data_IF_506639275809
#
_entry.id   IF_506639275809
#
_cell.length_a   1.000
_cell.length_b   1.000
_cell.length_c   1.000
_cell.angle_alpha   90.00
_cell.angle_beta   90.00
_cell.angle_gamma   90.00
#
_symmetry.space_group_name_H-M   'P 1'
#
loop_
_entity.id
_entity.type
_entity.pdbx_description
1 polymer ?
#
# COMPACT_ATOMS: atom_id res chain seq x y z
N UNK A 1 -12.29 19.33 47.20
CA UNK A 1 -11.78 19.85 46.68
C UNK A 1 -11.86 18.28 45.40
N UNK A 2 -12.26 18.18 44.08
CA UNK A 2 -12.21 17.49 43.33
C UNK A 2 -11.65 18.20 42.19
N UNK A 3 -9.98 17.66 41.59
CA UNK A 3 -9.55 17.80 40.80
C UNK A 3 -8.67 16.41 40.54
N UNK A 4 -9.59 15.48 40.20
CA UNK A 4 -9.60 14.11 39.06
C UNK A 4 -9.96 14.78 37.59
N UNK A 5 -9.20 14.07 36.72
CA UNK A 5 -9.65 14.05 35.02
C UNK A 5 -9.87 15.68 34.29
N UNK A 6 -8.34 15.93 33.55
CA UNK A 6 -8.55 16.46 32.26
C UNK A 6 -7.51 16.35 31.72
N UNK A 7 -7.68 15.35 30.49
CA UNK A 7 -6.10 14.91 29.90
C UNK A 7 -5.68 13.67 29.92
N UNK A 8 -6.48 12.77 29.95
CA UNK A 8 -6.22 11.42 29.75
C UNK A 8 -6.08 11.71 28.16
N UNK A 9 -5.41 12.00 27.32
CA UNK A 9 -5.82 11.85 25.96
C UNK A 9 -5.22 10.40 25.91
N UNK A 10 -6.79 9.64 25.45
CA UNK A 10 -6.30 8.39 24.64
C UNK A 10 -5.48 7.75 23.67
N UNK A 11 -4.66 7.14 24.54
CA UNK A 11 -3.55 6.62 23.66
C UNK A 11 -3.82 5.92 22.47
N UNK A 12 -3.65 6.37 21.57
CA UNK A 12 -3.84 5.31 20.07
C UNK A 12 -3.16 4.26 19.84
N UNK A 13 -3.04 2.97 20.48
CA UNK A 13 -1.85 1.77 20.39
C UNK A 13 -1.74 1.61 18.77
N UNK A 14 -2.97 1.40 18.04
CA UNK A 14 -2.35 1.61 16.66
C UNK A 14 -1.55 2.48 16.30
N UNK A 15 -1.65 3.60 16.09
CA UNK A 15 -0.63 5.01 15.82
C UNK A 15 0.53 4.81 16.46
N UNK A 16 0.68 4.51 17.58
CA UNK A 16 1.72 4.37 18.20
C UNK A 16 2.61 3.11 17.65
N UNK A 17 1.71 1.70 17.45
CA UNK A 17 2.74 0.83 17.24
C UNK A 17 3.02 0.29 15.70
N UNK A 18 2.57 1.78 15.12
CA UNK A 18 2.52 1.79 13.28
C UNK A 18 3.75 2.66 13.25
N UNK A 19 3.72 3.76 14.40
CA UNK A 19 5.06 4.90 14.48
C UNK A 19 6.15 4.29 14.27
N UNK A 20 6.29 3.48 15.79
CA UNK A 20 7.25 2.60 16.53
C UNK A 20 7.96 1.18 15.25
N UNK A 21 7.29 0.68 14.30
CA UNK A 21 7.36 -0.16 13.01
C UNK A 21 7.72 0.52 12.78
N UNK A 22 7.44 2.05 11.51
CA UNK A 22 7.68 2.39 10.48
C UNK A 22 9.21 2.91 10.72
N UNK A 23 9.25 3.60 11.68
CA UNK A 23 10.51 4.03 12.05
C UNK A 23 11.68 3.12 12.28
N UNK A 24 11.72 1.65 12.98
CA UNK A 24 12.68 0.76 12.97
C UNK A 24 12.76 0.37 11.75
N UNK A 25 11.33 0.10 10.82
CA UNK A 25 11.83 -0.44 9.43
C UNK A 25 12.22 0.21 8.51
N UNK A 26 12.07 1.77 8.86
CA UNK A 26 12.97 2.80 7.91
C UNK A 26 14.18 3.02 7.87
N UNK A 27 14.67 3.24 8.93
CA UNK A 27 15.94 3.99 9.55
C UNK A 27 16.92 2.72 9.98
N UNK A 28 16.48 1.26 10.32
CA UNK A 28 17.11 -0.05 10.67
C UNK A 28 18.50 0.16 12.06
N UNK A 29 17.90 0.96 13.04
CA UNK A 29 18.90 1.38 13.94
C UNK A 29 19.71 0.24 14.37
N UNK A 30 20.90 -0.63 14.21
CA UNK A 30 21.43 -1.55 14.45
C UNK A 30 21.71 -1.59 16.22
N UNK A 31 21.37 -0.84 16.69
CA UNK A 31 21.98 -0.74 18.48
C UNK A 31 20.67 -0.48 18.86
N UNK A 32 19.27 -0.36 18.23
CA UNK A 32 18.20 -0.56 18.59
C UNK A 32 17.73 -2.07 18.83
N UNK A 33 17.74 -2.82 17.49
CA UNK A 33 17.63 -3.90 17.12
C UNK A 33 18.22 -4.91 17.86
N UNK A 34 19.25 -4.86 17.82
CA UNK A 34 20.59 -5.73 18.46
C UNK A 34 19.82 -6.02 19.88
N UNK A 35 19.34 -4.79 20.43
CA UNK A 35 18.72 -5.05 21.93
C UNK A 35 17.64 -6.19 22.25
N UNK A 36 16.59 -5.97 21.38
CA UNK A 36 15.62 -6.73 21.32
C UNK A 36 15.99 -8.66 21.39
N UNK A 37 17.14 -8.73 21.00
CA UNK A 37 17.61 -10.25 21.12
C UNK A 37 18.95 -10.79 22.13
N UNK A 38 19.63 -9.03 22.18
CA UNK A 38 20.61 -9.32 23.46
C UNK A 38 19.63 -9.20 24.82
N UNK A 39 19.12 -8.26 24.97
CA UNK A 39 19.05 -7.21 26.25
C UNK A 39 17.50 -6.66 25.77
N UNK A 40 16.36 -7.09 26.21
CA UNK A 40 14.88 -6.64 25.55
C UNK A 40 14.66 -5.11 26.67
N UNK A 41 15.39 -4.89 28.14
CA UNK A 41 15.47 -4.31 28.93
C UNK A 41 15.90 -2.54 28.17
N UNK A 42 16.97 -3.18 27.54
CA UNK A 42 17.70 -2.05 26.83
C UNK A 42 17.00 -1.58 25.62
N UNK A 43 16.23 -2.27 25.16
CA UNK A 43 15.47 -1.38 23.98
C UNK A 43 14.71 -0.16 24.18
N UNK A 44 14.12 0.27 25.19
CA UNK A 44 12.97 1.63 25.28
C UNK A 44 14.28 2.31 25.45
N UNK A 45 15.29 2.48 26.42
CA UNK A 45 16.39 3.57 26.44
C UNK A 45 17.25 3.52 24.90
N UNK A 46 17.49 2.81 24.02
CA UNK A 46 17.97 3.09 23.09
C UNK A 46 17.18 3.50 22.11
N UNK A 47 16.39 2.97 21.78
CA UNK A 47 15.11 3.92 20.71
C UNK A 47 14.48 5.07 21.06
N UNK A 48 14.52 5.31 22.38
CA UNK A 48 14.60 6.96 23.32
C UNK A 48 15.78 7.91 22.68
N UNK A 49 16.76 7.21 22.68
CA UNK A 49 17.90 7.74 22.11
C UNK A 49 17.82 7.83 20.83
N UNK A 50 17.69 7.16 19.91
CA UNK A 50 17.58 6.98 18.50
C UNK A 50 16.64 7.83 18.04
N UNK A 51 15.81 7.89 18.68
CA UNK A 51 14.52 9.02 18.30
C UNK A 51 14.81 10.10 18.42
N UNK A 52 15.90 10.63 19.75
CA UNK A 52 15.75 12.34 20.24
C UNK A 52 17.18 12.94 19.30
N UNK A 53 18.57 11.49 18.71
CA UNK A 53 19.03 11.59 17.77
C UNK A 53 18.27 12.32 16.13
N UNK A 54 17.64 11.33 15.90
CA UNK A 54 16.96 11.52 14.31
C UNK A 54 16.32 12.58 14.36
N UNK A 55 15.37 13.21 15.92
CA UNK A 55 14.57 14.51 15.87
C UNK A 55 15.75 15.86 15.54
N UNK A 56 16.98 15.45 16.25
CA UNK A 56 17.84 16.66 15.66
C UNK A 56 18.56 16.61 14.42
N UNK A 57 18.39 15.44 13.69
CA UNK A 57 19.23 15.50 12.24
C UNK A 57 17.97 16.07 11.00
N UNK A 58 16.33 15.51 11.72
CA UNK A 58 15.22 16.16 10.74
C UNK A 58 15.62 17.58 10.02
N UNK A 59 16.17 18.02 9.49
CA UNK A 59 16.01 19.62 8.93
C UNK A 59 15.31 19.84 7.73
N UNK A 60 14.52 18.99 7.57
CA UNK A 60 13.65 19.19 6.21
C UNK A 60 12.82 19.86 6.25
N UNK A 61 12.12 20.63 5.30
CA UNK A 61 10.74 21.46 5.00
C UNK A 61 9.59 20.64 5.40
N UNK A 62 9.62 19.23 5.46
CA UNK A 62 7.78 18.56 6.05
C UNK A 62 8.26 17.86 7.07
N UNK A 63 9.59 18.02 7.77
CA UNK A 63 9.73 17.00 8.77
C UNK A 63 8.94 17.49 9.77
N UNK A 64 8.14 18.25 9.74
CA UNK A 64 7.29 18.49 11.32
C UNK A 64 6.31 17.18 11.67
N UNK A 65 5.70 16.71 10.48
CA UNK A 65 4.69 15.51 11.01
C UNK A 65 5.75 14.49 12.01
N UNK A 66 6.80 14.19 11.24
CA UNK A 66 8.02 12.96 11.90
C UNK A 66 8.06 13.62 13.51
N UNK A 67 8.85 14.76 13.42
CA UNK A 67 9.26 15.09 14.60
C UNK A 67 8.12 15.60 15.98
N UNK A 68 7.11 15.67 15.39
CA UNK A 68 5.76 15.83 16.50
C UNK A 68 5.37 14.30 16.84
N UNK A 69 5.82 13.21 15.76
CA UNK A 69 5.19 12.03 16.35
C UNK A 69 6.62 11.23 17.29
N UNK A 70 7.79 11.47 17.00
CA UNK A 70 9.32 10.96 17.51
C UNK A 70 8.81 12.12 19.19
N UNK A 71 8.81 13.11 19.19
CA UNK A 71 7.86 13.71 20.22
C UNK A 71 7.25 12.94 21.42
N UNK A 72 5.75 12.32 20.57
CA UNK A 72 4.97 11.77 21.13
C UNK A 72 5.16 10.32 21.57
N UNK A 73 6.19 9.67 20.63
CA UNK A 73 7.02 8.17 21.10
C UNK A 73 7.32 8.73 22.25
N UNK A 74 8.55 9.14 22.60
CA UNK A 74 9.30 9.64 23.23
C UNK A 74 8.57 10.22 24.58
N UNK A 75 7.41 10.41 24.73
CA UNK A 75 6.57 10.77 26.11
C UNK A 75 5.87 9.37 26.26
N UNK A 76 5.71 8.96 25.29
CA UNK A 76 4.92 7.42 25.63
C UNK A 76 6.07 6.09 26.38
N UNK A 77 7.24 6.14 25.35
CA UNK A 77 8.32 5.48 26.14
C UNK A 77 7.96 5.98 27.94
N UNK A 78 8.75 7.58 27.68
CA UNK A 78 8.97 7.86 29.30
C UNK A 78 8.03 7.63 30.43
N UNK A 79 7.01 7.09 29.72
CA UNK A 79 5.38 6.72 30.43
C UNK A 79 5.67 5.34 31.29
N UNK A 80 6.69 4.61 30.52
CA UNK A 80 6.45 3.07 30.54
C UNK A 80 7.36 2.83 31.67
N UNK A 81 6.95 1.85 32.61
CA UNK A 81 7.48 1.79 33.76
C UNK A 81 7.38 0.04 34.14
N UNK A 82 7.57 -0.55 33.17
CA UNK A 82 7.78 -1.71 32.74
C UNK A 82 8.58 -2.35 33.17
N UNK A 83 9.30 -4.30 33.19
CA UNK A 83 10.09 -4.91 32.50
C UNK A 83 9.54 -5.30 31.27
N UNK A 84 10.20 -5.34 30.17
CA UNK A 84 9.72 -5.92 28.93
C UNK A 84 9.42 -7.58 28.82
N UNK A 85 9.27 -8.16 28.23
CA UNK A 85 8.73 -9.44 27.51
C UNK A 85 8.75 -9.80 26.76
N UNK A 86 9.78 -10.63 26.07
CA UNK A 86 9.70 -10.74 24.59
C UNK A 86 8.94 -11.91 24.32
N UNK A 87 7.66 -11.80 23.88
CA UNK A 87 6.93 -12.95 23.87
C UNK A 87 6.57 -13.15 22.30
N UNK A 88 6.76 -14.93 21.76
CA UNK A 88 6.69 -14.80 20.15
C UNK A 88 5.18 -15.02 20.07
N UNK A 89 4.46 -14.50 19.32
CA UNK A 89 2.86 -14.34 18.81
C UNK A 89 2.86 -15.21 17.36
N UNK A 90 2.42 -15.95 17.29
CA UNK A 90 2.20 -16.64 15.95
C UNK A 90 0.90 -16.83 16.04
N UNK A 91 0.00 -16.15 16.43
CA UNK A 91 -1.74 -16.03 16.74
C UNK A 91 -1.98 -14.98 15.07
N UNK A 92 -0.92 -14.13 14.94
CA UNK A 92 -1.08 -12.79 13.68
C UNK A 92 -1.40 -13.63 12.54
N UNK A 93 -1.02 -14.72 12.00
CA UNK A 93 -0.67 -15.47 11.02
C UNK A 93 -2.41 -16.03 10.58
N UNK A 94 -2.74 -16.04 12.26
CA UNK A 94 -4.07 -17.03 11.87
C UNK A 94 -5.67 -16.10 11.60
N UNK A 95 -5.15 -14.67 12.37
CA UNK A 95 -6.00 -13.56 12.05
C UNK A 95 -6.31 -13.25 10.84
N UNK A 96 -5.19 -12.94 10.05
CA UNK A 96 -5.44 -13.08 8.22
C UNK A 96 -6.20 -13.76 7.65
N UNK A 97 -5.50 -15.03 8.07
CA UNK A 97 -6.58 -16.28 7.76
C UNK A 97 -8.02 -16.47 7.90
N UNK A 98 -8.39 -16.20 8.90
CA UNK A 98 -9.60 -16.28 9.27
C UNK A 98 -10.79 -15.53 8.46
N UNK A 99 -10.37 -14.06 8.61
CA UNK A 99 -10.25 -12.72 7.66
C UNK A 99 -10.99 -13.65 5.91
N UNK A 100 -9.34 -13.70 5.18
CA UNK A 100 -9.61 -14.75 4.14
C UNK A 100 -10.58 -15.64 4.10
N UNK A 101 -10.94 -16.44 4.99
CA UNK A 101 -12.14 -17.84 4.58
C UNK A 101 -13.63 -17.14 5.36
N UNK A 102 -13.58 -15.77 6.04
CA UNK A 102 -14.69 -14.80 6.31
C UNK A 102 -15.21 -14.47 4.85
N UNK A 103 -14.11 -13.85 4.06
CA UNK A 103 -14.29 -13.11 2.82
C UNK A 103 -14.68 -13.59 1.73
N UNK A 104 -14.40 -14.91 1.79
CA UNK A 104 -14.32 -16.15 0.59
C UNK A 104 -15.89 -16.80 1.27
N UNK A 105 -16.99 -16.87 2.06
CA UNK A 105 -17.53 -17.53 2.95
C UNK A 105 -17.54 -19.22 2.90
N UNK A 106 -15.87 -19.68 3.13
CA UNK A 106 -15.83 -20.71 3.33
C UNK A 106 -15.94 -21.40 4.47
N UNK A 107 -17.00 -22.27 4.33
CA UNK A 107 -18.21 -23.07 5.13
C UNK A 107 -16.92 -24.47 6.01
N UNK A 108 -16.21 -24.88 5.44
CA UNK A 108 -15.19 -25.97 5.10
C UNK A 108 -14.08 -26.23 5.13
N UNK A 109 -13.38 -25.52 5.51
CA UNK A 109 -12.04 -24.80 5.42
C UNK A 109 -10.65 -26.21 6.35
N UNK A 110 -10.14 -26.85 5.71
CA UNK A 110 -8.69 -27.53 6.75
C UNK A 110 -7.82 -27.02 6.33
N UNK A 111 -6.92 -26.82 7.80
CA UNK A 111 -5.59 -25.96 7.57
C UNK A 111 -4.83 -27.04 7.59
N UNK A 112 -3.55 -27.40 6.62
CA UNK A 112 -2.43 -27.96 6.67
C UNK A 112 -1.14 -27.34 6.57
N UNK A 113 -0.70 -27.51 7.76
CA UNK A 113 0.64 -27.02 8.25
C UNK A 113 1.67 -27.79 8.12
N UNK A 114 3.33 -27.05 8.05
CA UNK A 114 4.61 -27.82 7.82
C UNK A 114 4.79 -28.93 9.33
N UNK A 115 5.44 -29.70 9.82
CA UNK A 115 5.38 -30.08 10.77
C UNK A 115 6.90 -28.96 11.26
N UNK A 116 6.49 -28.55 12.45
CA UNK A 116 7.88 -27.54 12.98
C UNK A 116 7.72 -27.97 14.41
N UNK A 117 8.93 -28.43 14.80
CA UNK A 117 9.69 -28.66 16.06
C UNK A 117 7.97 -29.03 16.97
N UNK A 118 7.65 -28.91 18.37
CA UNK A 118 6.71 -29.99 18.90
C UNK A 118 5.11 -29.27 18.27
N UNK A 119 5.29 -28.56 17.34
CA UNK A 119 3.74 -28.05 17.17
C UNK A 119 3.66 -26.57 17.95
N UNK A 120 4.04 -25.98 17.89
CA UNK A 120 3.63 -24.24 18.48
C UNK A 120 2.79 -23.65 17.42
N UNK A 121 2.99 -23.91 16.26
CA UNK A 121 2.16 -23.32 14.75
C UNK A 121 0.88 -23.41 14.80
N UNK A 122 0.35 -25.27 15.11
CA UNK A 122 -0.33 -25.76 15.06
C UNK A 122 -1.52 -25.37 16.21
N UNK A 123 -0.41 -25.87 17.20
CA UNK A 123 -1.59 -25.00 18.80
C UNK A 123 -1.80 -23.52 18.98
N UNK A 124 -1.03 -22.57 18.44
CA UNK A 124 -1.63 -21.07 17.63
C UNK A 124 -2.67 -21.29 17.35
N UNK A 125 -2.78 -22.12 16.43
CA UNK A 125 -3.79 -22.04 14.89
C UNK A 125 -5.07 -22.52 15.81
N UNK A 126 -5.24 -23.32 17.04
CA UNK A 126 -6.36 -24.11 17.83
C UNK A 126 -6.54 -23.14 18.55
N UNK A 127 -5.96 -22.87 19.52
CA UNK A 127 -6.23 -21.58 20.38
C UNK A 127 -6.56 -20.36 19.69
N UNK A 128 -6.35 -19.88 18.61
CA UNK A 128 -7.33 -18.76 17.63
C UNK A 128 -8.10 -19.20 17.25
N UNK A 129 -9.15 -20.74 17.67
CA UNK A 129 -10.09 -20.86 16.99
C UNK A 129 -10.01 -22.09 15.83
N UNK A 130 -9.39 -22.16 15.48
CA UNK A 130 -9.26 -23.18 13.96
C UNK A 130 -9.56 -24.51 14.67
N UNK A 131 -10.46 -25.13 13.97
CA UNK A 131 -11.03 -26.20 14.39
C UNK A 131 -10.23 -27.50 13.46
N UNK A 132 -10.07 -27.12 12.04
CA UNK A 132 -9.44 -28.48 11.17
C UNK A 132 -8.17 -28.32 10.78
N UNK A 133 -7.53 -28.30 12.08
CA UNK A 133 -5.46 -28.17 11.83
C UNK A 133 -5.18 -29.22 12.00
N UNK A 134 -4.63 -29.20 10.63
CA UNK A 134 -3.63 -30.55 10.39
C UNK A 134 -2.01 -30.63 10.46
N UNK A 135 -1.35 -31.25 10.88
CA UNK A 135 0.50 -31.15 10.39
C UNK A 135 0.91 -32.34 9.46
N UNK A 136 1.61 -31.68 8.58
CA UNK A 136 1.62 -33.13 7.55
C UNK A 136 3.61 -32.75 7.12
N UNK A 137 3.96 -33.73 7.11
CA UNK A 137 5.52 -33.78 6.31
C UNK A 137 5.48 -33.06 5.21
N UNK A 138 6.19 -31.68 4.74
CA UNK A 138 6.70 -31.59 3.46
C UNK A 138 7.10 -32.69 2.70
N UNK A 139 7.32 -33.41 2.75
CA UNK A 139 8.23 -34.49 1.72
C UNK A 139 7.05 -35.40 1.53
N UNK A 140 6.44 -35.51 1.72
CA UNK A 140 5.02 -35.98 1.38
C UNK A 140 3.75 -35.45 0.84
N UNK A 141 3.87 -33.75 0.98
CA UNK A 141 3.16 -32.63 0.51
C UNK A 141 3.07 -31.91 -0.40
N UNK A 142 2.56 -31.86 -1.73
CA UNK A 142 3.12 -31.25 -2.50
C UNK A 142 2.50 -30.08 -2.60
N UNK A 143 1.49 -29.47 -1.60
CA UNK A 143 0.76 -28.21 -1.29
C UNK A 143 1.56 -27.36 -0.37
N UNK A 144 2.52 -28.29 0.27
CA UNK A 144 3.08 -27.22 1.73
C UNK A 144 4.19 -27.28 0.71
N UNK A 145 5.21 -27.72 -0.07
CA UNK A 145 6.10 -27.50 -0.83
C UNK A 145 6.06 -26.66 -1.47
N UNK A 146 4.90 -26.65 -2.27
CA UNK A 146 4.42 -25.34 -2.97
C UNK A 146 4.15 -23.89 -2.12
N UNK A 147 3.83 -24.04 -1.31
CA UNK A 147 3.40 -22.90 -0.20
C UNK A 147 4.98 -22.12 0.54
N UNK A 148 5.95 -23.08 0.99
CA UNK A 148 6.80 -23.00 1.52
C UNK A 148 7.73 -22.24 0.66
N UNK A 149 7.93 -22.88 -0.83
CA UNK A 149 8.27 -21.87 -1.96
C UNK A 149 8.18 -20.67 -2.05
N UNK A 150 6.84 -20.31 -2.71
CA UNK A 150 6.11 -19.08 -2.48
C UNK A 150 6.26 -18.30 -1.16
N UNK A 151 6.32 -18.68 -0.05
CA UNK A 151 6.97 -18.10 1.27
C UNK A 151 7.96 -17.63 1.04
N UNK A 152 9.23 -18.78 0.53
CA UNK A 152 10.76 -17.89 0.50
C UNK A 152 10.97 -17.26 -0.10
N UNK A 153 9.96 -17.42 -1.72
CA UNK A 153 9.81 -15.89 -2.84
C UNK A 153 9.87 -14.74 -2.32
N UNK A 154 8.64 -14.51 -1.42
CA UNK A 154 8.25 -13.72 -1.15
C UNK A 154 8.95 -12.98 0.00
N UNK A 155 9.00 -13.77 0.82
CA UNK A 155 10.21 -13.01 1.86
C UNK A 155 11.61 -12.56 1.22
N UNK A 156 12.02 -12.94 0.57
CA UNK A 156 13.53 -12.92 -0.13
C UNK A 156 13.27 -11.48 -1.10
N UNK A 157 11.92 -11.52 -1.70
CA UNK A 157 11.63 -10.09 -2.58
C UNK A 157 11.12 -8.80 -1.88
N UNK A 158 10.50 -9.23 -0.50
CA UNK A 158 10.64 -8.50 1.02
C UNK A 158 12.18 -7.76 1.02
N UNK A 159 12.53 -8.73 1.91
CA UNK A 159 14.03 -8.57 2.34
C UNK A 159 15.34 -7.71 1.28
N UNK A 160 15.01 -8.13 -0.02
CA UNK A 160 16.02 -7.24 -1.03
C UNK A 160 15.21 -5.57 -1.45
N UNK A 161 13.95 -5.48 -1.43
CA UNK A 161 12.99 -3.93 -1.58
C UNK A 161 13.55 -3.42 -0.09
N UNK A 162 13.61 -4.00 0.81
CA UNK A 162 13.61 -3.26 2.11
C UNK A 162 15.51 -3.13 2.18
N UNK A 163 16.24 -3.58 2.27
CA UNK A 163 17.73 -3.25 2.07
C UNK A 163 17.51 -2.41 1.29
N UNK A 164 17.38 -2.13 -0.43
CA UNK A 164 17.31 -1.39 -1.28
C UNK A 164 16.71 0.01 -1.28
N UNK A 165 15.78 0.12 0.04
CA UNK A 165 15.14 1.45 -0.21
C UNK A 165 15.29 1.78 1.58
N UNK A 166 16.11 0.98 2.58
CA UNK A 166 16.65 1.40 3.59
C UNK A 166 17.76 3.00 3.51
N UNK A 167 17.03 3.81 4.71
CA UNK A 167 18.01 4.73 4.98
C UNK A 167 19.00 4.66 5.90
N UNK A 168 20.22 4.70 5.60
CA UNK A 168 21.52 5.07 6.41
C UNK A 168 20.87 6.07 7.74
N UNK A 169 21.13 5.69 8.78
CA UNK A 169 20.93 5.60 10.41
C UNK A 169 20.91 7.68 10.49
N UNK A 170 21.88 7.62 9.86
CA UNK A 170 22.77 9.39 9.87
C UNK A 170 22.24 10.17 8.68
N UNK A 171 21.31 9.27 7.39
CA UNK A 171 20.94 10.62 6.44
C UNK A 171 20.85 11.63 7.04
N UNK A 172 21.10 12.93 6.59
CA UNK A 172 20.43 14.06 7.29
C UNK A 172 19.59 14.73 6.32
N UNK A 173 19.51 14.44 5.10
CA UNK A 173 18.60 15.21 4.48
C UNK A 173 17.34 14.35 3.98
N UNK A 174 17.24 13.04 3.96
CA UNK A 174 16.06 12.06 3.86
C UNK A 174 15.39 12.05 2.08
N UNK A 175 16.62 11.89 0.94
CA UNK A 175 16.17 12.20 -0.33
C UNK A 175 14.76 11.24 -0.61
N UNK A 176 14.42 11.02 -1.57
CA UNK A 176 13.13 9.92 -1.75
C UNK A 176 14.20 8.30 -1.92
N UNK A 177 13.70 7.56 -1.33
CA UNK A 177 14.04 6.36 -1.40
C UNK A 177 13.22 5.62 -2.16
N UNK A 178 13.96 5.72 -3.21
CA UNK A 178 13.80 5.10 -4.63
C UNK A 178 14.29 3.52 -4.51
N UNK A 179 13.61 2.74 -5.48
CA UNK A 179 14.28 1.34 -6.09
C UNK A 179 15.65 1.56 -7.28
N UNK A 180 16.85 1.23 -6.43
CA UNK A 180 17.98 1.61 -7.54
C UNK A 180 17.66 1.37 -8.89
N UNK A 181 18.42 2.64 -9.84
CA UNK A 181 18.38 2.33 -10.93
C UNK A 181 18.72 1.46 -11.77
N UNK A 182 19.68 0.34 -10.63
CA UNK A 182 20.47 -0.43 -11.30
C UNK A 182 19.09 -1.95 -11.56
N UNK A 183 18.22 -2.00 -10.33
CA UNK A 183 16.98 -3.20 -10.49
C UNK A 183 16.62 -2.80 -11.85
N UNK A 184 16.26 -1.58 -12.99
CA UNK A 184 15.63 -1.50 -14.06
C UNK A 184 16.25 -1.94 -15.28
N UNK A 185 17.49 -1.48 -14.77
CA UNK A 185 18.76 -1.74 -15.92
C UNK A 185 19.39 -3.10 -16.24
N UNK A 186 19.35 -3.81 -15.30
CA UNK A 186 19.87 -5.43 -15.26
C UNK A 186 18.88 -6.25 -15.63
N UNK A 187 17.66 -5.85 -16.12
CA UNK A 187 16.59 -6.40 -15.83
C UNK A 187 16.53 -7.09 -17.34
N UNK A 188 16.63 -8.58 -17.09
CA UNK A 188 16.94 -9.11 -18.88
C UNK A 188 15.05 -9.16 -19.33
N UNK A 189 15.15 -10.08 -20.13
CA UNK A 189 13.75 -9.76 -20.98
C UNK A 189 13.35 -11.59 -20.37
N UNK A 190 13.81 -12.46 -19.94
CA UNK A 190 13.87 -13.65 -19.26
C UNK A 190 13.16 -13.21 -17.58
N UNK A 191 13.66 -12.41 -16.86
CA UNK A 191 13.34 -11.78 -16.01
C UNK A 191 12.06 -10.68 -15.87
N UNK A 192 11.73 -10.12 -16.86
CA UNK A 192 11.15 -9.51 -16.85
C UNK A 192 9.76 -10.05 -17.33
N UNK A 193 9.89 -11.53 -17.75
CA UNK A 193 8.75 -11.88 -18.07
C UNK A 193 8.00 -13.17 -16.82
N UNK A 194 9.38 -12.98 -15.99
CA UNK A 194 8.78 -13.90 -14.84
C UNK A 194 8.12 -12.91 -13.77
N UNK A 195 8.48 -11.54 -13.99
CA UNK A 195 7.74 -10.66 -13.26
C UNK A 195 6.28 -10.27 -13.63
N UNK A 196 6.05 -10.42 -15.06
CA UNK A 196 4.72 -10.77 -15.69
C UNK A 196 3.78 -12.03 -14.79
N UNK A 197 4.64 -13.00 -14.60
CA UNK A 197 4.41 -14.54 -14.17
C UNK A 197 3.42 -13.92 -12.69
N UNK A 198 4.61 -13.49 -11.85
CA UNK A 198 4.15 -13.04 -10.72
C UNK A 198 3.63 -11.96 -10.44
N UNK A 199 3.08 -10.76 -11.39
CA UNK A 199 2.18 -10.21 -11.16
C UNK A 199 0.97 -11.29 -11.38
N UNK A 200 1.07 -12.11 -12.44
CA UNK A 200 -0.62 -12.90 -12.44
C UNK A 200 -0.49 -13.59 -11.15
N UNK A 201 0.43 -14.35 -10.53
CA UNK A 201 0.48 -15.30 -9.30
C UNK A 201 -0.04 -14.09 -8.41
N UNK A 202 0.73 -13.25 -7.54
CA UNK A 202 0.36 -12.68 -6.91
C UNK A 202 -0.55 -11.57 -6.75
N UNK A 203 -1.29 -10.47 -7.90
CA UNK A 203 -1.62 -9.87 -8.34
C UNK A 203 -3.13 -10.19 -8.71
N UNK A 204 -2.97 -10.61 -9.68
CA UNK A 204 -4.59 -10.88 -10.58
C UNK A 204 -5.22 -12.16 -10.15
N UNK A 205 -4.06 -13.41 -9.83
CA UNK A 205 -5.26 -14.44 -9.37
C UNK A 205 -5.72 -14.35 -8.14
N UNK A 206 -6.87 -15.26 -7.66
CA UNK A 206 -7.79 -14.93 -6.17
C UNK A 206 -7.81 -13.52 -5.78
N UNK A 207 -8.47 -12.34 -6.22
CA UNK A 207 -9.02 -11.08 -5.86
C UNK A 207 -9.28 -11.33 -4.78
N UNK A 208 -9.17 -11.42 -3.63
CA UNK A 208 -9.26 -10.94 -2.49
C UNK A 208 -8.76 -10.07 -1.37
N UNK A 209 -9.08 -9.04 -0.37
CA UNK A 209 -8.86 -7.95 0.55
C UNK A 209 -7.57 -9.08 1.60
N UNK A 210 -7.71 -10.27 1.57
CA UNK A 210 -7.15 -10.83 2.99
C UNK A 210 -6.79 -11.87 2.23
N UNK A 211 -6.06 -12.06 0.70
CA UNK A 211 -5.35 -12.95 0.13
C UNK A 211 -4.03 -12.51 1.09
N UNK A 212 -2.97 -11.25 1.39
CA UNK A 212 -1.99 -10.82 2.20
C UNK A 212 -2.43 -10.38 3.43
N UNK A 213 -1.78 -10.77 4.59
CA UNK A 213 -2.26 -10.10 5.26
C UNK A 213 -0.73 -9.91 6.45
N UNK A 214 -0.65 -8.19 6.06
CA UNK A 214 1.02 -7.49 6.56
C UNK A 214 0.67 -6.82 7.56
N UNK A 215 -0.51 -6.53 7.97
CA UNK A 215 -0.76 -5.92 9.52
C UNK A 215 0.02 -4.00 9.03
N UNK A 216 0.70 -3.55 9.88
CA UNK A 216 1.47 -2.70 9.84
C UNK A 216 3.33 -2.89 9.36
N UNK A 217 3.21 -3.71 9.04
CA UNK A 217 4.47 -4.19 8.22
C UNK A 217 4.43 -4.82 6.92
N UNK A 218 4.00 -3.37 6.29
CA UNK A 218 3.58 -3.96 4.75
C UNK A 218 4.46 -3.32 3.49
N UNK A 219 5.48 -2.54 3.96
CA UNK A 219 6.16 -1.25 3.26
C UNK A 219 7.36 -2.40 2.25
N UNK A 220 8.27 -2.74 2.43
CA UNK A 220 8.77 -4.27 1.32
C UNK A 220 7.90 -4.75 0.59
N UNK A 221 6.95 -5.31 1.67
CA UNK A 221 5.61 -5.86 0.48
C UNK A 221 5.18 -5.49 -0.77
N UNK A 222 4.42 -4.20 -0.22
CA UNK A 222 4.15 -3.16 -0.85
C UNK A 222 5.26 -2.71 -2.01
N UNK A 223 6.12 -2.49 -1.99
CA UNK A 223 7.24 -2.00 -2.72
C UNK A 223 7.37 -2.95 -4.06
N UNK A 224 7.44 -4.52 -3.79
CA UNK A 224 7.55 -5.45 -4.44
C UNK A 224 6.29 -5.25 -5.85
N UNK A 225 5.07 -4.88 -4.80
CA UNK A 225 3.53 -5.27 -5.32
C UNK A 225 3.61 -4.11 -6.48
N UNK A 226 4.24 -3.22 -6.35
CA UNK A 226 4.53 -2.30 -7.35
C UNK A 226 5.27 -2.19 -8.70
N UNK A 227 6.18 -2.52 -7.94
CA UNK A 227 7.41 -3.27 -8.84
C UNK A 227 6.61 -4.27 -10.26
N UNK A 228 5.86 -5.19 -9.43
CA UNK A 228 5.28 -6.02 -10.52
C UNK A 228 4.08 -5.07 -11.39
N UNK A 229 3.20 -4.37 -10.54
CA UNK A 229 2.07 -3.40 -11.48
C UNK A 229 2.91 -3.15 -12.33
N UNK A 230 3.59 -1.85 -12.40
CA UNK A 230 4.85 -1.00 -12.93
C UNK A 230 5.13 -1.88 -14.61
N UNK A 231 5.70 -3.33 -14.41
CA UNK A 231 6.38 -4.18 -15.20
C UNK A 231 4.90 -5.09 -16.19
N UNK A 232 3.89 -5.05 -15.55
CA UNK A 232 2.39 -5.53 -15.71
C UNK A 232 2.29 -4.42 -17.35
N UNK A 233 2.36 -3.21 -17.07
CA UNK A 233 1.77 -2.13 -17.91
C UNK A 233 2.65 -2.05 -19.08
N UNK A 234 3.41 -2.67 -19.72
CA UNK A 234 4.22 -2.65 -20.67
C UNK A 234 3.86 -4.31 -21.76
N UNK A 235 3.40 -4.45 -22.60
CA UNK A 235 3.30 -5.24 -23.32
C UNK A 235 4.21 -6.39 -23.67
N UNK A 236 5.31 -5.93 -24.18
CA UNK A 236 6.71 -6.39 -24.42
C UNK A 236 8.15 -5.82 -23.72
N UNK A 237 9.09 -6.63 -23.70
CA UNK A 237 10.42 -6.32 -23.07
C UNK A 237 11.22 -4.99 -23.64
N UNK A 238 10.66 -5.15 -25.48
CA UNK A 238 11.12 -4.10 -25.99
C UNK A 238 10.11 -3.00 -25.87
N UNK A 239 9.20 -2.48 -25.38
CA UNK A 239 8.26 -1.54 -25.23
C UNK A 239 9.07 -0.92 -23.51
N UNK A 240 9.11 -2.07 -22.79
CA UNK A 240 10.09 -1.45 -21.64
C UNK A 240 11.22 -0.68 -21.82
N UNK A 241 12.04 -1.22 -22.52
CA UNK A 241 13.22 -0.73 -23.10
C UNK A 241 13.09 1.00 -23.61
N UNK A 242 12.02 1.32 -23.80
CA UNK A 242 11.72 2.50 -24.60
C UNK A 242 11.64 3.81 -23.18
N UNK A 243 11.55 3.40 -22.24
CA UNK A 243 11.49 4.69 -20.97
C UNK A 243 13.31 4.62 -20.81
N UNK A 244 13.35 5.71 -19.67
CA UNK A 244 14.61 5.80 -19.30
C UNK A 244 14.50 5.33 -18.03
N UNK A 245 15.79 4.47 -17.24
CA UNK A 245 15.57 4.08 -16.22
C UNK A 245 14.88 4.89 -14.98
N UNK A 246 15.26 5.86 -15.34
CA UNK A 246 14.64 7.03 -13.56
C UNK A 246 12.67 7.26 -14.13
N UNK A 247 12.64 7.21 -15.47
CA UNK A 247 10.96 7.18 -15.33
C UNK A 247 10.08 5.91 -14.88
N UNK A 248 11.41 4.75 -14.83
CA UNK A 248 10.62 3.37 -14.25
C UNK A 248 10.85 3.52 -13.11
N UNK A 249 11.83 3.88 -12.18
CA UNK A 249 11.97 4.21 -10.60
C UNK A 249 11.28 4.93 -10.31
N UNK A 250 10.48 6.29 -10.96
CA UNK A 250 9.37 7.60 -10.61
C UNK A 250 7.73 6.41 -10.85
N UNK A 251 8.01 5.95 -11.97
CA UNK A 251 6.60 5.14 -11.72
C UNK A 251 6.40 4.53 -10.62
N UNK A 252 7.58 3.39 -10.25
CA UNK A 252 7.03 2.14 -9.67
C UNK A 252 6.99 2.88 -7.76
N UNK A 253 7.78 4.20 -7.80
CA UNK A 253 7.49 5.06 -6.08
C UNK A 253 6.29 5.56 -6.26
N UNK A 254 5.70 6.39 -7.51
CA UNK A 254 4.43 6.83 -7.71
C UNK A 254 3.20 5.35 -6.90
N UNK A 255 3.28 4.30 -8.06
CA UNK A 255 2.64 3.73 -6.92
C UNK A 255 2.35 3.24 -5.96
N UNK A 256 4.09 3.17 -4.98
CA UNK A 256 3.83 2.37 -3.94
C UNK A 256 3.26 3.38 -3.17
N UNK A 257 3.96 4.99 -3.23
CA UNK A 257 3.02 6.26 -2.55
C UNK A 257 1.37 5.85 -2.30
N UNK A 258 0.65 5.45 -3.15
CA UNK A 258 -0.67 5.43 -3.28
C UNK A 258 -0.93 3.93 -2.29
N UNK A 259 -0.04 2.94 -2.62
CA UNK A 259 -0.29 1.49 -2.34
C UNK A 259 -0.27 1.93 -0.35
N UNK A 260 0.81 2.69 -0.45
CA UNK A 260 1.02 2.82 1.07
C UNK A 260 -0.13 3.97 1.97
N UNK A 261 -0.66 4.95 1.13
CA UNK A 261 -1.65 5.78 1.30
C UNK A 261 -3.21 5.24 1.58
N UNK A 262 -3.56 4.27 0.92
CA UNK A 262 -4.64 3.67 0.67
C UNK A 262 -4.19 1.98 2.32
N UNK A 263 -3.31 1.96 2.62
CA UNK A 263 -2.55 1.09 3.73
C UNK A 263 -2.59 1.57 4.85
N UNK A 264 -2.46 2.97 4.74
CA UNK A 264 -2.58 3.65 6.36
C UNK A 264 -3.67 4.38 6.51
N UNK A 265 -4.61 4.52 5.36
CA UNK A 265 -6.09 4.57 5.27
C UNK A 265 -6.91 3.52 6.20
N UNK A 266 -6.56 2.79 5.32
CA UNK A 266 -7.06 0.74 6.40
C UNK A 266 -6.84 0.94 7.50
N UNK A 267 -5.54 1.32 8.00
CA UNK A 267 -5.50 1.17 9.32
C UNK A 267 -5.86 2.08 10.44
N UNK A 268 -6.00 3.24 9.26
CA UNK A 268 -6.41 4.36 10.82
C UNK A 268 -8.04 4.25 11.01
N UNK A 269 -8.55 3.16 10.02
CA UNK A 269 -10.04 3.11 10.18
C UNK A 269 -10.67 4.19 8.87
N UNK A 270 -10.12 5.24 9.01
CA UNK A 270 -10.76 6.52 7.73
C UNK A 270 -11.42 5.35 6.36
N UNK A 271 -10.50 4.49 6.24
CA UNK A 271 -11.08 3.51 4.81
C UNK A 271 -12.17 2.38 5.10
N UNK A 272 -13.58 3.01 5.25
CA UNK A 272 -14.56 1.52 5.67
C UNK A 272 -14.13 0.70 4.68
N UNK A 273 -13.86 -0.41 4.60
CA UNK A 273 -13.62 -1.78 3.92
C UNK A 273 -15.25 -2.21 3.74
N UNK A 274 -15.94 -1.04 2.87
CA UNK A 274 -17.38 -1.87 2.57
C UNK A 274 -17.24 -3.52 2.09
N UNK A 275 -17.90 -4.03 3.03
CA UNK A 275 -18.14 -5.34 1.86
C UNK A 275 -18.85 -5.27 0.84
N UNK A 276 -18.18 -5.72 -0.19
CA UNK A 276 -18.83 -6.20 -1.77
C UNK A 276 -20.41 -6.54 -1.62
N UNK A 277 -21.21 -5.00 -1.17
CA UNK A 277 -22.72 -5.30 -1.35
C UNK A 277 -23.21 -6.24 -2.17
N UNK A 278 -23.68 -7.42 -2.07
CA UNK A 278 -23.85 -8.25 -2.85
C UNK A 278 -25.28 -8.25 -3.49
N UNK A 279 -26.20 -6.92 -3.92
CA UNK A 279 -26.92 -6.60 -4.21
C UNK A 279 -27.06 -6.07 -5.65
N UNK A 280 -26.52 -5.66 -5.79
CA UNK A 280 -26.15 -5.46 -7.47
C UNK A 280 -24.93 -6.09 -8.08
N UNK A 281 -24.73 -6.84 -8.93
CA UNK A 281 -23.53 -7.88 -9.03
C UNK A 281 -22.64 -6.81 -10.23
N UNK A 282 -23.52 -5.60 -10.94
CA UNK A 282 -22.74 -4.94 -11.96
C UNK A 282 -22.12 -4.08 -12.03
N UNK A 283 -22.58 -2.86 -10.68
CA UNK A 283 -22.13 -1.51 -10.34
C UNK A 283 -22.47 -1.06 -8.99
N UNK A 284 -21.96 -0.22 -8.52
CA UNK A 284 -21.71 0.77 -7.20
C UNK A 284 -22.21 2.29 -7.73
N UNK A 285 -21.91 3.33 -7.12
CA UNK A 285 -22.22 4.64 -6.56
C UNK A 285 -20.71 4.83 -6.38
N UNK A 286 -20.10 6.00 -6.86
CA UNK A 286 -18.98 6.67 -6.00
C UNK A 286 -19.64 7.70 -5.20
N UNK A 287 -18.95 8.62 -4.90
CA UNK A 287 -18.79 9.45 -3.67
C UNK A 287 -19.32 10.90 -3.94
N UNK A 288 -19.08 10.82 -5.36
CA UNK A 288 -19.99 11.99 -6.15
C UNK A 288 -21.85 11.68 -6.70
N UNK A 289 -22.05 10.71 -6.41
CA UNK A 289 -23.51 9.81 -7.07
C UNK A 289 -23.66 9.72 -8.20
N UNK A 290 -22.43 9.34 -8.62
CA UNK A 290 -22.26 8.69 -10.10
C UNK A 290 -22.34 7.39 -10.17
N UNK A 291 -22.94 6.30 -11.14
CA UNK A 291 -23.08 5.16 -11.33
C UNK A 291 -21.99 4.61 -11.90
N UNK A 292 -21.33 3.46 -11.12
CA UNK A 292 -20.16 2.96 -11.94
C UNK A 292 -20.40 1.71 -12.10
N UNK A 293 -19.76 1.25 -13.10
CA UNK A 293 -20.09 -0.26 -13.28
C UNK A 293 -18.71 -0.71 -12.88
N UNK A 294 -18.62 -2.35 -12.31
CA UNK A 294 -17.41 -2.88 -11.85
C UNK A 294 -16.78 -3.53 -13.03
N UNK A 295 -17.48 -3.79 -14.00
CA UNK A 295 -16.65 -4.09 -15.51
C UNK A 295 -16.59 -2.13 -16.17
N UNK A 296 -15.18 -1.92 -16.06
CA UNK A 296 -15.13 -0.68 -16.65
C UNK A 296 -15.61 -0.34 -17.77
N UNK A 297 -15.30 -1.32 -18.83
CA UNK A 297 -15.57 -1.44 -20.03
C UNK A 297 -17.48 -1.29 -20.51
N UNK A 298 -17.81 -1.40 -19.56
CA UNK A 298 -19.41 -0.76 -19.60
C UNK A 298 -19.23 0.93 -19.30
N UNK A 299 -18.40 1.64 -19.23
CA UNK A 299 -18.43 2.75 -19.41
C UNK A 299 -17.93 3.52 -20.48
N UNK A 300 -18.75 4.34 -21.07
CA UNK A 300 -18.38 5.26 -22.61
C UNK A 300 -16.90 6.28 -21.94
N UNK A 301 -16.41 6.20 -23.15
CA UNK A 301 -15.52 7.41 -23.75
C UNK A 301 -15.97 8.56 -22.97
N UNK A 302 -14.95 9.62 -22.17
CA UNK A 302 -15.43 11.35 -22.30
C UNK A 302 -15.20 11.28 -24.00
N UNK A 303 -15.95 12.33 -24.23
CA UNK A 303 -16.40 13.20 -25.74
C UNK A 303 -14.83 14.16 -25.76
N UNK A 304 -13.82 13.96 -26.33
CA UNK A 304 -12.49 14.92 -26.58
C UNK A 304 -12.88 15.56 -27.58
N UNK A 305 -12.28 16.79 -27.49
CA UNK A 305 -12.27 17.94 -28.76
C UNK A 305 -11.67 17.17 -30.36
N UNK A 306 -12.02 17.92 -31.05
CA UNK A 306 -11.45 17.11 -32.54
C UNK A 306 -10.52 18.32 -32.33
N UNK A 307 -9.33 18.51 -33.40
CA UNK A 307 -8.09 19.37 -33.23
C UNK A 307 -8.61 20.84 -33.56
N UNK A 308 -8.02 21.60 -33.10
CA UNK A 308 -8.61 22.80 -32.95
C UNK A 308 -9.79 22.92 -32.29
N UNK A 309 -10.18 22.47 -31.61
CA UNK A 309 -11.27 22.11 -30.66
C UNK A 309 -11.59 22.57 -29.11
N UNK A 310 -11.95 23.33 -28.80
CA UNK A 310 -11.88 23.31 -27.15
C UNK A 310 -13.04 23.19 -26.55
N UNK A 311 -12.88 22.28 -25.31
CA UNK A 311 -14.89 21.58 -25.03
C UNK A 311 -14.43 21.98 -23.29
N UNK A 312 -15.37 22.27 -22.79
CA UNK A 312 -15.13 23.12 -20.81
C UNK A 312 -16.24 21.80 -20.34
N UNK A 313 -15.58 21.29 -19.21
CA UNK A 313 -16.60 20.15 -18.59
C UNK A 313 -16.42 20.90 -17.25
N UNK A 314 -18.14 21.07 -16.33
CA UNK A 314 -17.66 20.87 -15.03
C UNK A 314 -17.64 19.29 -14.10
N UNK A 315 -16.26 19.34 -13.68
CA UNK A 315 -15.40 18.24 -13.30
C UNK A 315 -15.61 17.83 -11.75
N UNK A 316 -16.60 16.98 -11.13
CA UNK A 316 -16.55 16.31 -9.65
C UNK A 316 -15.59 16.00 -8.74
N UNK A 317 -15.07 15.20 -9.82
CA UNK A 317 -13.46 14.47 -9.76
C UNK A 317 -13.13 13.79 -10.25
N UNK A 318 -11.67 13.49 -10.51
CA UNK A 318 -11.43 12.46 -11.31
C UNK A 318 -10.70 10.90 -10.36
N UNK A 319 -10.16 9.76 -10.89
CA UNK A 319 -9.58 8.87 -10.77
C UNK A 319 -9.25 8.02 -11.42
N UNK A 320 -9.11 6.18 -10.79
CA UNK A 320 -9.26 5.14 -11.42
C UNK A 320 -10.06 4.12 -11.38
N UNK A 321 -10.41 3.50 -12.58
CA UNK A 321 -10.98 2.12 -12.36
C UNK A 321 -9.70 1.24 -12.14
N UNK A 322 -9.69 0.12 -11.09
CA UNK A 322 -8.78 -1.20 -11.16
C UNK A 322 -9.24 -1.61 -12.55
N UNK A 323 -7.72 -1.90 -13.06
CA UNK A 323 -7.43 -2.52 -14.23
C UNK A 323 -6.49 -4.12 -13.61
N UNK A 324 -7.63 -5.21 -13.57
CA UNK A 324 -7.16 -6.52 -13.03
C UNK A 324 -6.86 -6.11 -11.88
N UNK A 325 -5.90 -6.09 -11.29
CA UNK A 325 -4.93 -5.29 -9.73
C UNK A 325 -3.96 -4.37 -9.75
N UNK A 326 -3.79 -3.58 -11.06
CA UNK A 326 -3.53 -2.16 -10.83
C UNK A 326 -4.66 -1.48 -10.56
N UNK A 327 -4.70 -0.76 -9.45
CA UNK A 327 -5.20 0.58 -8.96
C UNK A 327 -5.22 1.71 -9.46
N UNK A 328 -4.52 1.98 -10.73
CA UNK A 328 -4.23 2.90 -11.30
C UNK A 328 -4.39 2.55 -12.64
N UNK A 329 -5.47 1.55 -12.88
CA UNK A 329 -6.20 0.73 -14.19
C UNK A 329 -6.20 1.54 -15.33
N UNK A 330 -7.70 2.05 -15.70
CA UNK A 330 -8.17 2.64 -16.51
C UNK A 330 -8.41 4.07 -15.94
N UNK A 331 -7.64 5.43 -15.45
CA UNK A 331 -8.33 6.71 -15.90
C UNK A 331 -9.86 7.01 -15.94
N UNK A 332 -10.39 7.82 -15.12
CA UNK A 332 -12.00 7.94 -15.30
C UNK A 332 -12.37 9.21 -14.60
N UNK A 333 -13.33 10.15 -15.08
CA UNK A 333 -13.51 11.57 -14.66
C UNK A 333 -15.07 11.50 -14.61
N UNK A 334 -15.67 12.11 -13.05
CA UNK A 334 -17.26 12.27 -13.26
C UNK A 334 -17.43 13.61 -13.32
N UNK A 335 -18.60 14.35 -14.04
CA UNK A 335 -18.74 15.20 -14.60
C UNK A 335 -19.77 15.60 -14.20
N UNK A 336 -20.37 16.79 -14.01
CA UNK A 336 -21.92 17.07 -14.20
C UNK A 336 -22.67 16.96 -15.25
N UNK A 337 -23.58 16.73 -16.02
CA UNK A 337 -24.43 16.90 -17.32
C UNK A 337 -25.70 17.00 -16.79
N UNK A 338 -25.79 18.33 -16.97
CA UNK A 338 -27.31 19.21 -16.72
C UNK A 338 -27.70 18.22 -15.27
N UNK A 339 -26.46 18.47 -14.34
CA UNK A 339 -26.76 18.48 -12.94
C UNK A 339 -26.67 17.32 -12.38
N UNK A 340 -26.43 16.13 -13.48
CA UNK A 340 -26.52 14.84 -12.99
C UNK A 340 -24.96 14.33 -12.89
N UNK A 341 -24.33 14.04 -11.94
CA UNK A 341 -23.13 13.06 -12.05
C UNK A 341 -23.16 11.99 -12.70
N UNK A 342 -22.01 12.18 -13.93
CA UNK A 342 -22.29 10.93 -14.93
C UNK A 342 -20.35 10.41 -15.09
N UNK A 343 -19.95 9.11 -15.09
CA UNK A 343 -18.35 8.97 -14.78
C UNK A 343 -18.16 8.37 -15.95
N UNK A 344 -16.99 8.88 -16.59
CA UNK A 344 -16.70 8.73 -17.96
C UNK A 344 -15.07 8.04 -18.29
N UNK A 345 -14.69 7.13 -18.86
CA UNK A 345 -13.36 6.84 -19.16
C UNK A 345 -12.28 7.52 -20.07
N UNK A 346 -11.39 7.84 -19.59
CA UNK A 346 -10.34 8.80 -19.92
C UNK A 346 -9.44 8.49 -20.58
N UNK A 347 -8.99 8.35 -21.81
CA UNK A 347 -7.89 7.80 -22.56
C UNK A 347 -6.47 7.82 -21.48
N UNK A 348 -6.09 6.49 -22.08
CA UNK A 348 -4.68 6.64 -20.70
C UNK A 348 -3.96 7.82 -20.75
N UNK A 349 -3.60 8.08 -21.82
CA UNK A 349 -2.49 9.18 -22.04
C UNK A 349 -2.58 10.50 -20.66
N UNK A 350 -4.01 10.72 -20.04
CA UNK A 350 -4.73 11.43 -19.14
C UNK A 350 -4.04 10.88 -18.02
N UNK A 351 -3.63 9.60 -17.76
CA UNK A 351 -3.23 8.91 -16.36
C UNK A 351 -2.12 9.88 -15.47
N UNK A 352 -1.51 10.48 -15.75
CA UNK A 352 0.03 11.09 -15.15
C UNK A 352 -1.25 12.45 -14.71
N UNK A 353 -2.04 12.82 -15.62
CA UNK A 353 -2.73 14.34 -15.17
C UNK A 353 -3.59 13.86 -13.99
N UNK A 354 -4.36 12.90 -14.10
CA UNK A 354 -5.70 12.24 -13.11
C UNK A 354 -4.56 11.81 -11.56
N UNK A 355 -3.62 11.18 -12.30
CA UNK A 355 -2.21 10.76 -10.96
C UNK A 355 -2.22 12.13 -10.13
N UNK A 356 -1.73 13.32 -11.09
CA UNK A 356 -1.39 14.44 -10.65
C UNK A 356 -2.15 14.81 -9.47
N UNK A 357 -3.75 14.84 -10.09
CA UNK A 357 -4.79 15.95 -9.45
C UNK A 357 -5.23 15.17 -8.13
N UNK A 358 -5.22 13.84 -8.20
CA UNK A 358 -5.43 12.83 -6.91
C UNK A 358 -3.85 13.29 -5.85
N UNK A 359 -2.97 13.11 -6.05
CA UNK A 359 -1.65 13.26 -5.37
C UNK A 359 -1.92 14.68 -5.10
N UNK A 360 -2.41 15.81 -5.65
CA UNK A 360 -2.14 17.22 -5.24
C UNK A 360 -3.22 17.55 -4.11
N UNK A 361 -4.65 16.49 -4.60
CA UNK A 361 -5.67 16.44 -3.46
C UNK A 361 -5.27 15.92 -2.15
N UNK A 362 -4.81 14.72 -2.41
CA UNK A 362 -4.10 13.77 -1.06
C UNK A 362 -3.07 14.44 -0.41
N UNK A 363 -2.30 15.30 -1.23
CA UNK A 363 -1.26 15.20 0.00
C UNK A 363 -0.97 17.09 -0.01
N UNK A 364 -1.24 17.90 -0.08
CA UNK A 364 -1.36 19.24 -0.46
C UNK A 364 -2.70 19.94 0.34
N UNK A 365 -3.71 18.94 0.70
CA UNK A 365 -5.02 19.40 0.87
C UNK A 365 -5.77 20.24 0.11
N UNK A 366 -5.24 20.00 -1.21
CA UNK A 366 -5.40 20.98 -2.50
C UNK A 366 -6.50 20.26 -3.54
N UNK A 367 -7.54 19.97 -3.01
CA UNK A 367 -8.71 19.67 -3.59
C UNK A 367 -9.21 20.10 -4.50
N UNK A 368 -9.14 20.91 -5.34
CA UNK A 368 -9.67 21.68 -6.60
C UNK A 368 -10.97 21.12 -7.38
N UNK A 369 -11.70 19.85 -7.08
CA UNK A 369 -12.76 19.34 -7.30
C UNK A 369 -14.01 19.94 -6.44
N UNK A 370 -14.98 20.48 -6.74
CA UNK A 370 -15.42 20.48 -8.38
C UNK A 370 -15.19 21.79 -8.71
N UNK A 371 -14.49 21.65 -9.95
CA UNK A 371 -14.03 23.22 -11.03
C UNK A 371 -14.62 22.83 -12.03
N UNK A 372 -14.27 23.54 -13.20
CA UNK A 372 -14.29 23.16 -14.44
C UNK A 372 -13.23 22.92 -15.51
N UNK A 373 -12.80 21.83 -16.05
CA UNK A 373 -11.77 22.03 -16.63
C UNK A 373 -11.92 21.82 -18.19
N UNK A 374 -11.04 22.82 -18.91
CA UNK A 374 -10.77 22.75 -20.04
C UNK A 374 -9.96 21.58 -20.86
N UNK A 375 -10.62 20.96 -21.68
CA UNK A 375 -9.79 20.23 -22.49
C UNK A 375 -9.31 21.21 -24.10
N UNK A 376 -8.17 20.91 -24.73
CA UNK A 376 -7.94 21.23 -25.98
C UNK A 376 -7.30 19.88 -26.40
N UNK A 377 -7.48 20.18 -27.56
CA UNK A 377 -6.90 19.70 -28.94
C UNK A 377 -5.91 20.49 -29.70
N UNK A 378 -4.63 20.40 -29.82
CA UNK A 378 -3.82 21.49 -30.27
C UNK A 378 -2.75 20.30 -31.33
N UNK A 379 -2.65 20.09 -32.57
CA UNK A 379 -1.91 19.32 -33.46
C UNK A 379 -2.21 17.46 -33.16
N UNK A 380 -3.39 17.36 -32.57
CA UNK A 380 -3.57 16.00 -31.94
C UNK A 380 -2.92 15.52 -30.83
N UNK A 381 -2.34 16.69 -29.89
CA UNK A 381 -2.21 17.11 -28.64
C UNK A 381 -3.17 17.12 -27.56
N UNK A 382 -3.49 16.59 -26.54
CA UNK A 382 -4.41 16.81 -25.79
C UNK A 382 -3.95 17.30 -24.53
N UNK A 383 -4.28 18.77 -24.48
CA UNK A 383 -4.03 19.71 -22.78
C UNK A 383 -5.06 19.56 -22.23
N UNK A 384 -4.88 19.43 -20.63
CA UNK A 384 -5.88 19.62 -20.19
C UNK A 384 -5.88 20.60 -18.85
N UNK A 385 -6.57 21.89 -18.73
CA UNK A 385 -6.33 23.19 -18.04
C UNK A 385 -7.42 23.40 -16.89
N UNK A 386 -7.09 23.82 -15.48
CA UNK A 386 -7.82 24.09 -14.45
C UNK A 386 -8.37 25.23 -14.95
N UNK A 387 -9.83 25.71 -15.98
CA UNK A 387 -10.00 27.08 -15.66
C UNK A 387 -10.51 27.23 -14.45
N UNK A 388 -10.09 28.96 -14.03
CA UNK A 388 -11.00 29.88 -13.02
C UNK A 388 -11.96 29.94 -13.81
N UNK A 389 -13.15 30.37 -12.83
CA UNK A 389 -14.70 30.62 -13.37
C UNK A 389 -14.46 32.27 -13.71
#
# INVERSE_FOLDING_TARGET
MLIKSSLLEKIDFNSVSYSMAKSLCVYHPKDVLSSIESNINEFLPKYRSFLEKRRKLNVRDNGESEEKTFKYLISIIDSINTDLKLEWDYVFSFDGFKKYISELDLNNTQLLIDKEGVGNTKNAAINDGLVNVEEADSLKSTGIRCADLLAGFLSNMIDACEKETSYEENDTARNESLLPIEWFKNLSNETFNLYKKAYKIFIDLNNSWYKYYCSIYADGFLIFLSLLTHIENYTSYDEYKKDSYENHQQKVNTILYWKLKENHEKINGTYKIEPISSNNKDYFYNSKGAKCYFDYKEHSFLNLPNDGEIIKYFVLSVGFFPKNSNPFGQPCITISERGNPICYLLPIEFSDWVMYQQTSAAIFYNNIFPCFVVIKNINNEFQLEIADD
#
